data_IF_620160735489
#
_entry.id   IF_620160735489
#
_cell.length_a   1.000
_cell.length_b   1.000
_cell.length_c   1.000
_cell.angle_alpha   90.00
_cell.angle_beta   90.00
_cell.angle_gamma   90.00
#
_symmetry.space_group_name_H-M   'P 1'
#
loop_
_entity.id
_entity.type
_entity.pdbx_description
1 polymer ?
#
# COMPACT_ATOMS: atom_id res chain seq x y z
N UNK A 1 -7.14 -20.42 0.01
CA UNK A 1 -6.00 -19.42 -0.44
C UNK A 1 -5.81 -18.47 -1.64
N UNK A 2 -5.97 -17.77 -1.88
CA UNK A 2 -5.69 -16.88 -3.06
C UNK A 2 -4.20 -16.79 -3.75
N UNK A 3 -4.04 -17.06 -4.99
CA UNK A 3 -2.84 -17.08 -5.43
C UNK A 3 -2.24 -15.70 -5.89
N UNK A 4 -0.94 -15.07 -6.06
CA UNK A 4 -0.58 -14.06 -6.26
C UNK A 4 -1.54 -12.85 -7.19
N UNK A 5 -1.59 -14.02 -8.56
CA UNK A 5 -2.58 -13.31 -9.46
C UNK A 5 -4.27 -12.96 -9.26
N UNK A 6 -4.35 -14.10 -8.49
CA UNK A 6 -5.77 -13.59 -7.77
C UNK A 6 -5.68 -12.45 -6.45
N UNK A 7 -4.85 -12.10 -5.93
CA UNK A 7 -4.55 -11.29 -5.19
C UNK A 7 -4.83 -9.68 -6.24
N UNK A 8 -3.50 -9.87 -7.33
CA UNK A 8 -3.70 -8.67 -7.88
C UNK A 8 -4.83 -7.94 -8.73
N UNK A 9 -5.48 -9.32 -8.84
CA UNK A 9 -6.65 -9.24 -10.03
C UNK A 9 -7.93 -8.89 -8.83
N UNK A 10 -8.11 -8.89 -7.75
CA UNK A 10 -8.58 -8.56 -6.75
C UNK A 10 -8.57 -7.07 -6.35
N UNK A 11 -7.14 -6.92 -6.28
CA UNK A 11 -6.35 -5.59 -5.67
C UNK A 11 -7.25 -4.51 -7.01
N UNK A 12 -6.40 -5.05 -8.25
CA UNK A 12 -6.88 -4.32 -9.16
C UNK A 12 -8.42 -3.84 -9.45
N UNK A 13 -9.28 -4.74 -9.36
CA UNK A 13 -10.76 -4.44 -9.27
C UNK A 13 -11.16 -3.21 -8.19
N UNK A 14 -10.77 -2.65 -7.32
CA UNK A 14 -11.10 -1.18 -6.57
C UNK A 14 -10.73 -0.34 -7.33
N UNK A 15 -10.16 -0.52 -8.87
CA UNK A 15 -9.76 0.55 -9.70
C UNK A 15 -10.20 0.31 -10.70
N UNK A 16 -11.13 0.22 -10.77
CA UNK A 16 -12.14 0.21 -12.10
C UNK A 16 -12.22 1.14 -13.29
N UNK A 17 -11.84 2.40 -12.98
CA UNK A 17 -11.40 3.22 -13.90
C UNK A 17 -10.28 3.56 -14.27
N UNK A 18 -9.14 2.85 -13.50
CA UNK A 18 -7.95 3.46 -13.66
C UNK A 18 -7.51 2.63 -15.14
N UNK A 19 -6.45 3.56 -16.48
CA UNK A 19 -6.15 2.68 -17.18
C UNK A 19 -4.96 2.18 -17.36
N UNK A 20 -4.22 1.85 -16.43
CA UNK A 20 -3.08 0.98 -16.09
C UNK A 20 -3.06 1.03 -14.50
N UNK A 21 -3.53 0.28 -13.99
CA UNK A 21 -3.29 -0.35 -12.32
C UNK A 21 -2.49 -0.45 -12.35
N UNK A 22 -1.22 -1.11 -12.70
CA UNK A 22 -0.19 -1.30 -11.84
C UNK A 22 0.49 0.03 -11.77
N UNK A 23 0.60 0.99 -12.82
CA UNK A 23 0.62 1.97 -12.23
C UNK A 23 0.19 2.74 -11.35
N UNK A 24 -0.96 2.54 -11.67
CA UNK A 24 -1.92 3.18 -10.52
C UNK A 24 -1.24 2.55 -8.80
N UNK A 25 -1.23 1.17 -8.56
CA UNK A 25 -0.55 1.24 -7.60
C UNK A 25 0.69 1.72 -7.29
N UNK A 26 1.86 1.94 -7.97
CA UNK A 26 3.23 1.98 -8.20
C UNK A 26 3.22 3.48 -7.87
N UNK A 27 2.11 4.42 -8.26
CA UNK A 27 2.23 5.86 -7.61
C UNK A 27 1.81 5.71 -6.40
N UNK A 28 0.55 4.70 -6.20
CA UNK A 28 -0.24 5.53 -4.83
C UNK A 28 0.83 4.61 -3.86
N UNK A 29 2.03 3.56 -3.82
CA UNK A 29 3.37 3.33 -2.99
C UNK A 29 4.26 4.19 -2.73
N UNK A 30 4.26 4.74 -4.31
CA UNK A 30 5.31 6.04 -4.15
C UNK A 30 5.01 7.25 -3.36
N UNK A 31 3.64 7.90 -3.32
CA UNK A 31 3.77 8.92 -2.36
C UNK A 31 3.05 8.53 -1.34
N UNK A 32 2.65 6.88 -0.31
CA UNK A 32 2.55 6.45 0.74
C UNK A 32 3.94 6.88 1.07
N UNK A 33 5.01 6.43 0.23
CA UNK A 33 6.67 6.00 0.64
C UNK A 33 6.82 7.82 1.26
N UNK A 34 7.12 8.77 0.04
CA UNK A 34 7.64 9.85 -0.11
C UNK A 34 7.04 10.80 0.97
N UNK A 35 5.33 11.22 1.08
CA UNK A 35 4.69 11.78 2.17
C UNK A 35 4.14 11.72 3.27
N UNK A 36 3.53 10.15 3.24
CA UNK A 36 2.59 9.64 4.04
C UNK A 36 3.29 9.62 5.27
N UNK A 37 4.36 8.32 4.92
CA UNK A 37 4.35 7.96 6.24
C UNK A 37 5.84 7.88 6.78
N UNK A 38 6.35 9.33 6.47
CA UNK A 38 7.64 9.78 6.47
C UNK A 38 8.06 10.48 7.93
N UNK A 39 6.25 10.28 8.65
CA UNK A 39 6.65 10.81 10.65
C UNK A 39 6.94 9.40 11.34
N UNK A 40 6.46 8.34 11.04
CA UNK A 40 6.61 7.43 11.82
C UNK A 40 7.44 6.27 11.14
N UNK A 41 7.66 6.11 10.23
CA UNK A 41 8.78 4.99 10.06
C UNK A 41 9.93 5.60 9.71
N UNK A 42 10.80 4.56 10.31
CA UNK A 42 11.80 4.57 10.85
C UNK A 42 12.94 3.52 10.22
N UNK A 43 12.16 2.28 10.29
CA UNK A 43 12.75 0.83 9.69
C UNK A 43 12.19 0.60 8.42
N UNK A 44 13.41 0.45 7.58
CA UNK A 44 13.11 0.41 5.66
C UNK A 44 13.22 -1.19 5.25
N UNK A 45 12.58 -1.59 4.69
CA UNK A 45 12.93 -3.35 4.25
C UNK A 45 13.77 -3.68 3.35
N UNK A 46 14.45 -4.22 3.24
CA UNK A 46 15.55 -4.76 2.20
C UNK A 46 14.96 -5.18 1.22
N UNK A 47 15.14 -4.60 0.28
CA UNK A 47 14.74 -4.61 -1.32
C UNK A 47 14.95 -5.68 -2.20
N UNK A 48 14.35 -6.64 -2.39
CA UNK A 48 15.41 -7.52 -3.54
C UNK A 48 15.52 -7.53 -5.30
N UNK A 49 14.40 -6.40 -5.54
CA UNK A 49 14.09 -5.98 -7.04
C UNK A 49 15.04 -5.10 -7.05
N UNK A 50 15.60 -5.04 -8.37
CA UNK A 50 17.20 -4.68 -9.20
C UNK A 50 16.46 -2.94 -9.69
N UNK A 51 14.87 -2.57 -9.70
CA UNK A 51 14.84 -1.17 -9.70
C UNK A 51 15.46 -0.08 -9.35
N UNK A 52 15.64 0.47 -10.05
CA UNK A 52 16.52 2.01 -9.61
C UNK A 52 16.10 2.72 -8.29
N UNK A 53 15.10 2.99 -8.50
CA UNK A 53 14.21 3.88 -7.32
C UNK A 53 13.44 3.23 -6.52
N UNK A 54 13.97 3.34 -5.14
CA UNK A 54 13.42 2.72 -3.76
C UNK A 54 11.88 2.66 -4.12
N UNK A 55 10.62 3.85 -4.67
CA UNK A 55 9.07 3.38 -4.35
C UNK A 55 8.94 2.45 -5.59
N UNK A 56 9.73 2.44 -6.87
CA UNK A 56 9.59 1.58 -7.56
C UNK A 56 9.93 -0.02 -6.99
N UNK A 57 10.83 -0.22 -6.90
CA UNK A 57 11.36 -1.66 -6.36
C UNK A 57 10.70 -1.91 -5.16
N UNK A 58 10.19 -1.39 -4.00
CA UNK A 58 8.91 -1.80 -3.34
C UNK A 58 7.82 -2.47 -3.77
N UNK A 59 6.91 -1.64 -4.82
CA UNK A 59 5.88 -2.23 -5.50
C UNK A 59 6.64 -3.65 -6.25
N UNK A 60 7.67 -3.55 -6.92
CA UNK A 60 7.90 -4.77 -7.69
C UNK A 60 8.00 -6.01 -6.87
N UNK A 61 9.02 -5.56 -5.31
CA UNK A 61 8.58 -6.82 -4.84
C UNK A 61 7.52 -7.22 -4.23
N UNK A 62 6.67 -6.70 -3.82
CA UNK A 62 5.28 -6.98 -3.09
C UNK A 62 4.63 -7.26 -4.33
N UNK A 63 4.42 -6.95 -5.26
CA UNK A 63 3.62 -7.50 -6.84
C UNK A 63 4.01 -9.04 -6.96
N UNK A 64 5.49 -9.06 -6.73
CA UNK A 64 5.79 -10.34 -7.18
C UNK A 64 5.90 -11.42 -5.78
N UNK A 65 4.63 -11.15 -5.45
CA UNK A 65 4.62 -11.82 -3.89
C UNK A 65 5.13 -12.08 -2.50
N UNK A 66 6.51 -10.89 -2.84
CA UNK A 66 7.33 -10.11 -1.50
C UNK A 66 6.22 -9.88 -0.40
N UNK A 67 7.24 -10.17 0.70
CA UNK A 67 6.80 -9.51 2.34
C UNK A 67 7.54 -8.34 2.54
N UNK A 68 7.76 -6.90 3.19
CA UNK A 68 7.88 -6.17 3.36
C UNK A 68 8.24 -5.27 4.40
N UNK A 69 8.98 -5.43 5.49
CA UNK A 69 8.48 -4.68 6.97
C UNK A 69 8.17 -3.54 6.86
N UNK A 70 7.69 -2.18 7.41
CA UNK A 70 7.51 -1.12 7.64
C UNK A 70 7.32 -0.69 9.31
N UNK A 71 7.40 0.03 9.70
CA UNK A 71 7.21 0.51 11.04
C UNK A 71 8.78 1.35 12.05
N UNK A 72 8.72 1.24 13.30
CA UNK A 72 9.51 2.25 13.48
C UNK A 72 10.08 0.71 15.26
N UNK A 73 10.86 1.49 16.25
CA UNK A 73 11.22 0.30 17.12
C UNK A 73 10.25 -0.57 17.88
N UNK A 74 9.08 -0.19 17.72
CA UNK A 74 8.11 -0.22 18.84
C UNK A 74 7.11 -1.32 17.95
N UNK A 75 6.84 -1.12 16.86
CA UNK A 75 5.88 -0.94 15.86
C UNK A 75 5.87 -1.86 14.72
N UNK A 76 6.08 -3.10 14.36
CA UNK A 76 6.38 -3.27 13.19
C UNK A 76 5.37 -4.18 12.38
N UNK A 77 4.76 -3.79 10.77
CA UNK A 77 3.56 -4.46 10.20
C UNK A 77 4.50 -4.92 9.04
N UNK A 78 3.89 -5.28 7.73
CA UNK A 78 4.38 -6.10 6.79
C UNK A 78 3.34 -5.89 5.85
N UNK A 79 3.55 -5.35 4.86
CA UNK A 79 3.27 -4.77 3.26
C UNK A 79 3.55 -6.19 2.51
N UNK A 80 2.47 -6.56 2.10
CA UNK A 80 2.10 -7.53 1.02
C UNK A 80 1.02 -7.43 0.48
N UNK A 81 0.59 -8.10 -0.77
CA UNK A 81 -0.41 -8.27 -1.86
C UNK A 81 -1.72 -8.74 -0.80
N UNK A 82 -1.91 -9.77 0.23
CA UNK A 82 -2.86 -9.96 0.64
C UNK A 82 -3.10 -8.69 1.57
N UNK A 83 -2.51 -8.49 2.73
CA UNK A 83 -2.61 -6.98 3.51
C UNK A 83 -3.14 -5.77 2.75
N UNK A 84 -2.56 -5.37 1.32
CA UNK A 84 -3.25 -4.42 0.49
C UNK A 84 -4.67 -4.53 0.85
N UNK A 85 -5.07 -5.84 -0.17
CA UNK A 85 -6.23 -6.30 0.02
C UNK A 85 -7.39 -6.05 1.08
N UNK A 86 -6.97 -6.40 1.81
CA UNK A 86 -7.63 -6.27 3.12
C UNK A 86 -7.86 -4.97 3.75
N UNK A 87 -6.59 -3.98 3.35
CA UNK A 87 -6.63 -2.46 3.72
C UNK A 87 -8.09 -2.00 2.53
N UNK A 88 -8.10 -2.22 1.90
CA UNK A 88 -8.72 -1.91 0.30
C UNK A 88 -9.83 -1.54 0.97
N UNK A 89 -10.42 -3.55 1.36
CA UNK A 89 -11.70 -3.93 1.62
C UNK A 89 -12.05 -3.09 3.01
N UNK A 90 -11.14 -2.99 3.84
CA UNK A 90 -11.39 -2.51 5.23
C UNK A 90 -12.08 -1.16 5.21
N UNK A 91 -11.09 -0.62 4.29
CA UNK A 91 -11.30 1.36 4.13
C UNK A 91 -12.67 1.54 3.72
N UNK A 92 -13.32 0.37 3.02
CA UNK A 92 -14.69 0.73 1.73
C UNK A 92 -15.50 0.93 2.59
N UNK A 93 -15.30 -0.01 4.18
CA UNK A 93 -16.58 -0.48 5.07
C UNK A 93 -16.30 1.12 6.03
N UNK A 94 -14.81 1.36 6.32
CA UNK A 94 -15.14 1.59 7.58
C UNK A 94 -14.76 3.61 7.49
N UNK A 95 -14.19 3.81 6.36
CA UNK A 95 -13.48 5.34 5.51
C UNK A 95 -14.02 5.24 4.04
N UNK A 96 -15.37 5.42 3.97
CA UNK A 96 -15.98 5.54 2.75
C UNK A 96 -14.91 6.98 1.85
N UNK A 97 -14.75 7.86 2.84
CA UNK A 97 -14.52 9.23 1.92
C UNK A 97 -12.49 8.68 1.48
N UNK A 98 -11.67 8.13 2.22
CA UNK A 98 -10.31 7.51 1.96
C UNK A 98 -10.27 6.66 0.89
N UNK A 99 -11.89 5.82 0.89
CA UNK A 99 -11.23 4.71 -0.23
C UNK A 99 -12.18 5.60 -1.44
N UNK A 100 -13.10 6.04 -1.23
CA UNK A 100 -13.38 7.37 -2.48
C UNK A 100 -12.24 7.71 -3.12
N UNK A 101 -11.56 8.55 -2.43
CA UNK A 101 -10.11 9.34 -2.80
C UNK A 101 -9.25 8.66 -3.47
N UNK A 102 -8.99 7.40 -2.40
CA UNK A 102 -8.00 6.36 -3.44
C UNK A 102 -8.49 5.56 -4.89
N UNK A 103 -10.04 5.52 -5.53
CA UNK A 103 -10.72 5.31 -5.95
C UNK A 103 -10.06 6.14 -7.54
N UNK A 104 -10.51 7.56 -6.97
CA UNK A 104 -10.26 8.54 -7.91
C UNK A 104 -9.34 9.27 -8.33
N UNK A 105 -8.05 8.38 -7.72
CA UNK A 105 -6.40 8.70 -7.47
C UNK A 105 -6.62 10.23 -7.11
N UNK A 106 -7.13 10.87 -6.27
CA UNK A 106 -6.71 11.76 -5.60
C UNK A 106 -6.55 12.14 -4.12
N UNK A 107 -5.46 10.93 -4.04
CA UNK A 107 -5.16 10.83 -2.38
C UNK A 107 -4.24 11.82 -2.27
N UNK A 108 -4.19 12.56 -1.01
CA UNK A 108 -2.81 13.23 -0.58
C UNK A 108 -2.26 12.37 0.71
N UNK A 109 -1.72 13.11 1.00
CA UNK A 109 -0.36 12.48 2.17
C UNK A 109 -1.23 11.79 3.29
N UNK A 110 -2.71 12.70 4.01
CA UNK A 110 -3.28 11.75 5.00
C UNK A 110 -4.06 10.77 4.70
N UNK A 111 -4.17 10.45 3.20
CA UNK A 111 -5.22 9.45 2.61
C UNK A 111 -4.13 8.17 2.49
N UNK A 112 -2.84 8.54 2.04
CA UNK A 112 -1.97 7.32 2.03
C UNK A 112 -1.47 7.23 3.18
N UNK A 113 -1.35 7.74 4.28
CA UNK A 113 -0.88 7.44 5.53
C UNK A 113 -1.58 6.69 6.06
N UNK A 114 -3.22 6.93 5.91
CA UNK A 114 -4.58 6.00 6.36
C UNK A 114 -4.09 4.60 5.82
N UNK A 115 -4.49 4.49 4.11
CA UNK A 115 -4.03 3.38 3.45
C UNK A 115 -2.93 2.67 4.31
N UNK A 116 -1.76 3.15 4.25
CA UNK A 116 -0.39 2.14 4.27
C UNK A 116 -0.08 1.78 5.87
N UNK A 117 -0.83 2.51 6.40
CA UNK A 117 -0.95 1.99 8.38
C UNK A 117 -1.82 1.06 7.94
N UNK A 118 -2.88 1.06 7.23
CA UNK A 118 -4.13 -0.24 7.60
C UNK A 118 -3.76 -0.92 6.70
N UNK A 119 -3.07 -1.00 5.79
CA UNK A 119 -2.00 -2.27 4.96
C UNK A 119 -1.34 -2.91 5.58
N UNK A 120 -0.33 -2.14 6.66
CA UNK A 120 0.88 -2.72 7.42
C UNK A 120 0.31 -3.25 8.55
N UNK A 121 -0.79 -2.64 9.55
CA UNK A 121 -0.71 -2.91 10.84
C UNK A 121 -1.88 -3.37 10.63
N UNK A 122 -2.92 -3.27 9.91
CA UNK A 122 -4.41 -3.24 9.95
C UNK A 122 -5.50 -2.57 10.05
N UNK A 123 -4.71 -1.46 10.76
CA UNK A 123 -5.56 -0.43 11.48
C UNK A 123 -4.29 1.01 11.81
N UNK A 124 -5.06 1.60 11.89
CA UNK A 124 -4.02 3.25 12.07
C UNK A 124 -3.76 2.75 13.68
N UNK A 125 -2.27 3.45 13.75
CA UNK A 125 -1.57 3.15 14.91
C UNK A 125 -0.89 4.63 15.29
N UNK A 126 -0.60 4.87 14.31
CA UNK A 126 0.37 6.56 14.32
C UNK A 126 -0.51 7.55 13.99
N UNK A 127 -0.95 8.54 15.05
CA UNK A 127 -1.52 9.75 15.07
C UNK A 127 -0.82 10.70 14.54
#
# INVERSE_FOLDING_TARGET
>A
MKSKEELLDAIYAHFPDSEDKDETMCNLITDCIETGITYWNTKWPDIRSTKEYFCDAVWEDVKNGGSLDFGDENEIGTLNLENILKALEHLKKISPDTYQDLQDENWDAYTCDEFFQTAVFGEVVFG
#
